data_IF_972162287874
#
_entry.id   IF_972162287874
#
_cell.length_a   1.000
_cell.length_b   1.000
_cell.length_c   1.000
_cell.angle_alpha   90.00
_cell.angle_beta   90.00
_cell.angle_gamma   90.00
#
_symmetry.space_group_name_H-M   'P 1'
#
loop_
_entity.id
_entity.type
_entity.pdbx_description
1 polymer ?
#
# COMPACT_ATOMS: atom_id res chain seq x y z
N UNK A 1 -0.17 12.85 -0.29
CA UNK A 1 -0.24 13.17 -2.22
C UNK A 1 0.98 12.99 -2.68
N UNK A 2 0.86 12.91 -3.92
CA UNK A 2 1.45 12.62 -4.79
C UNK A 2 1.26 13.45 -6.73
N UNK A 3 2.18 13.71 -7.13
CA UNK A 3 2.48 14.07 -8.46
C UNK A 3 3.32 12.56 -9.27
N UNK A 4 3.27 11.94 -10.18
CA UNK A 4 3.72 11.21 -10.95
C UNK A 4 3.61 11.63 -12.25
N UNK A 5 4.69 12.11 -12.99
CA UNK A 5 4.83 12.77 -14.58
C UNK A 5 5.56 11.85 -15.65
N UNK A 6 4.44 11.30 -16.66
CA UNK A 6 5.03 11.56 -18.12
C UNK A 6 5.33 12.23 -19.03
N UNK A 7 5.84 11.54 -20.25
CA UNK A 7 5.79 12.66 -21.52
C UNK A 7 4.92 13.17 -21.90
N UNK A 8 3.58 12.34 -21.62
CA UNK A 8 2.17 12.94 -22.10
C UNK A 8 1.17 13.12 -21.30
N UNK A 9 1.47 12.96 -19.54
CA UNK A 9 0.29 13.47 -18.88
C UNK A 9 0.93 13.01 -17.45
N UNK A 10 0.45 13.96 -16.36
CA UNK A 10 0.78 13.46 -14.90
C UNK A 10 -0.45 13.20 -13.84
N UNK A 11 -0.23 12.29 -13.46
CA UNK A 11 -1.34 11.85 -12.13
C UNK A 11 -0.90 12.14 -10.96
N UNK A 12 -2.31 12.99 -10.69
CA UNK A 12 -2.02 13.40 -9.11
C UNK A 12 -2.77 12.33 -8.36
N UNK A 13 -2.86 12.11 -6.53
CA UNK A 13 -3.07 11.32 -6.31
C UNK A 13 -2.93 11.60 -4.64
N UNK A 14 -3.99 11.05 -4.09
CA UNK A 14 -4.29 11.29 -2.25
C UNK A 14 -4.72 10.20 -1.72
N UNK A 15 -4.10 9.83 -0.85
CA UNK A 15 -4.26 8.85 0.07
C UNK A 15 -5.01 9.44 1.39
N UNK A 16 -6.32 8.58 1.82
CA UNK A 16 -6.18 8.43 3.38
C UNK A 16 -6.67 7.06 4.01
N UNK A 17 -6.64 7.44 5.56
CA UNK A 17 -6.77 5.79 5.99
C UNK A 17 -8.68 5.86 6.00
N UNK A 18 -9.19 4.66 5.74
CA UNK A 18 -10.56 4.27 5.79
C UNK A 18 -11.30 4.93 6.81
N UNK A 19 -12.15 5.70 6.77
CA UNK A 19 -13.20 6.39 7.69
C UNK A 19 -12.70 7.89 8.41
N UNK A 20 -11.63 8.30 7.82
CA UNK A 20 -11.07 9.47 8.57
C UNK A 20 -11.71 10.16 8.23
N UNK A 21 -11.61 10.89 6.61
CA UNK A 21 -12.27 11.39 5.22
C UNK A 21 -12.92 11.13 4.45
N UNK A 22 -13.88 11.27 3.84
CA UNK A 22 -14.94 11.02 3.03
C UNK A 22 -14.42 11.04 2.02
N UNK A 23 -14.88 10.66 0.41
CA UNK A 23 -14.06 10.38 -1.10
C UNK A 23 -14.21 11.55 -1.12
N UNK A 24 -15.47 12.73 -1.19
CA UNK A 24 -15.69 13.50 -1.80
C UNK A 24 -14.63 14.83 -1.25
N UNK A 25 -14.78 14.60 -0.16
CA UNK A 25 -13.51 15.79 0.68
C UNK A 25 -12.31 15.79 0.47
N UNK A 26 -11.96 14.19 0.50
CA UNK A 26 -10.46 13.98 -0.08
C UNK A 26 -10.18 14.32 -1.30
N UNK A 27 -11.06 14.04 -2.42
CA UNK A 27 -10.63 14.59 -3.82
C UNK A 27 -11.01 16.03 -4.17
N UNK A 28 -11.79 16.91 -3.35
CA UNK A 28 -11.90 18.24 -3.03
C UNK A 28 -10.63 18.97 -2.18
N UNK A 29 -9.61 18.27 -1.68
CA UNK A 29 -8.41 18.79 -1.15
C UNK A 29 -7.32 18.28 -2.45
N UNK A 30 -7.86 16.81 -2.82
CA UNK A 30 -6.56 17.16 -4.23
C UNK A 30 -6.96 17.79 -4.78
N UNK A 31 -8.31 18.60 -6.03
CA UNK A 31 -8.40 19.41 -6.64
C UNK A 31 -7.86 20.95 -6.17
N UNK A 32 -7.83 21.09 -4.81
CA UNK A 32 -7.47 22.37 -4.47
C UNK A 32 -5.79 22.77 -4.60
N UNK A 33 -5.02 21.58 -4.17
CA UNK A 33 -3.58 20.99 -4.49
C UNK A 33 -3.40 21.27 -6.03
N UNK A 34 -3.98 20.44 -6.65
CA UNK A 34 -3.37 20.53 -8.14
C UNK A 34 -4.21 21.96 -8.43
N UNK A 35 -5.12 22.76 -8.53
CA UNK A 35 -5.61 23.95 -9.21
C UNK A 35 -4.20 24.91 -8.52
N UNK A 36 -4.29 25.09 -7.14
CA UNK A 36 -3.23 25.98 -6.57
C UNK A 36 -1.66 25.98 -7.22
N UNK A 37 -1.17 24.73 -7.65
CA UNK A 37 0.37 24.29 -8.39
C UNK A 37 0.14 24.81 -9.81
N UNK A 38 -1.35 24.04 -10.86
CA UNK A 38 -1.23 23.63 -11.70
C UNK A 38 -2.44 24.30 -12.42
N UNK A 39 -3.00 25.86 -12.28
CA UNK A 39 -4.21 26.07 -13.15
C UNK A 39 -4.51 26.38 -14.04
N UNK A 40 -3.69 26.16 -14.90
CA UNK A 40 -4.04 25.39 -16.52
C UNK A 40 -4.23 24.19 -16.68
N UNK A 41 -3.92 23.29 -15.87
CA UNK A 41 -4.17 21.67 -15.67
C UNK A 41 -5.58 21.25 -16.24
N UNK A 42 -5.44 20.63 -17.06
CA UNK A 42 -7.08 19.86 -17.61
C UNK A 42 -6.70 18.34 -16.93
N UNK A 43 -8.18 18.26 -16.28
CA UNK A 43 -8.39 16.68 -15.79
C UNK A 43 -8.99 16.09 -16.69
N UNK A 44 -8.12 15.11 -17.44
CA UNK A 44 -8.55 14.10 -18.36
C UNK A 44 -8.92 12.94 -18.01
N UNK A 45 -9.08 12.40 -16.83
CA UNK A 45 -9.64 11.13 -15.87
C UNK A 45 -9.71 11.41 -14.73
N UNK A 46 -10.38 10.72 -14.00
CA UNK A 46 -10.81 10.31 -12.51
C UNK A 46 -10.95 9.16 -11.97
N UNK A 47 -10.24 8.10 -11.25
CA UNK A 47 -10.13 7.44 -10.41
C UNK A 47 -10.20 7.30 -8.81
N UNK A 48 -10.74 6.24 -8.21
CA UNK A 48 -10.58 5.72 -6.55
C UNK A 48 -10.39 4.51 -6.73
N UNK A 49 -9.82 3.97 -5.75
CA UNK A 49 -9.76 2.24 -5.27
C UNK A 49 -9.44 2.54 -3.71
N UNK A 50 -9.59 1.26 -3.31
CA UNK A 50 -9.34 1.05 -1.96
C UNK A 50 -7.93 0.72 -2.14
N UNK A 51 -7.16 0.80 -1.00
CA UNK A 51 -5.75 0.31 -0.77
C UNK A 51 -5.65 -0.52 0.25
N UNK A 52 -5.59 -2.06 0.31
CA UNK A 52 -5.25 -2.95 1.51
C UNK A 52 -4.17 -2.05 2.36
N UNK A 53 -4.01 -1.97 3.27
CA UNK A 53 -2.96 -2.04 4.34
C UNK A 53 -3.26 -2.29 5.72
N UNK A 54 -2.63 -3.32 5.86
CA UNK A 54 -2.65 -4.16 7.14
C UNK A 54 -2.18 -3.53 8.24
N UNK A 55 -2.30 -3.27 9.44
CA UNK A 55 -1.44 -2.77 10.36
C UNK A 55 -1.39 -3.66 11.58
N UNK A 56 -1.91 -4.70 11.55
CA UNK A 56 -1.93 -6.02 12.74
C UNK A 56 -0.73 -6.80 11.49
N UNK A 57 0.47 -7.30 12.52
CA UNK A 57 1.46 -8.17 11.82
C UNK A 57 0.94 -9.66 11.42
N UNK A 58 -0.02 -10.03 12.91
CA UNK A 58 -0.95 -11.27 12.31
C UNK A 58 -1.73 -11.50 11.15
N UNK A 59 -2.28 -10.55 10.32
CA UNK A 59 -2.74 -10.49 9.35
C UNK A 59 -1.75 -11.50 8.47
N UNK A 60 -0.74 -11.15 8.07
CA UNK A 60 0.33 -12.58 7.51
C UNK A 60 0.19 -13.36 7.76
N UNK A 61 0.16 -14.18 8.71
CA UNK A 61 0.04 -15.27 9.34
C UNK A 61 -1.26 -16.22 8.66
N UNK A 62 -1.93 -15.40 8.42
CA UNK A 62 -3.26 -16.27 7.67
C UNK A 62 -3.11 -17.08 6.62
N UNK A 63 -3.31 -17.60 6.42
CA UNK A 63 -3.78 -18.18 5.29
C UNK A 63 -3.84 -18.19 3.57
N UNK A 64 -3.08 -17.77 2.64
CA UNK A 64 -3.24 -17.29 1.11
C UNK A 64 -3.58 -18.50 0.10
N UNK A 65 -3.58 -19.66 0.65
CA UNK A 65 -3.78 -20.93 0.06
C UNK A 65 -4.69 -21.88 0.86
N UNK A 66 -5.12 -22.72 -0.16
CA UNK A 66 -5.96 -23.44 0.52
C UNK A 66 -6.19 -24.99 -0.63
N UNK A 67 -6.94 -25.67 -0.73
CA UNK A 67 -6.76 -27.25 -1.23
C UNK A 67 -6.60 -26.84 -3.18
N UNK A 68 -7.58 -25.90 -3.61
CA UNK A 68 -7.81 -25.85 -4.98
C UNK A 68 -7.72 -24.07 -4.50
N UNK A 69 -7.32 -23.30 -4.46
CA UNK A 69 -7.16 -21.35 -4.09
C UNK A 69 -6.32 -21.22 -3.71
N UNK A 70 -5.70 -20.02 -4.12
CA UNK A 70 -4.57 -18.94 -3.97
C UNK A 70 -5.18 -17.94 -4.45
N UNK A 71 -4.88 -16.95 -2.99
CA UNK A 71 -5.00 -15.56 -2.90
C UNK A 71 -3.59 -14.66 -3.35
N UNK A 72 -3.60 -13.96 -4.86
CA UNK A 72 -2.65 -13.31 -4.90
C UNK A 72 -2.83 -11.67 -4.85
N UNK A 73 -1.49 -10.75 -5.23
CA UNK A 73 -1.85 -9.10 -4.74
C UNK A 73 -2.69 -8.97 -3.67
N UNK A 74 -3.52 -7.88 -4.27
CA UNK A 74 -4.42 -7.22 -3.15
C UNK A 74 -5.49 -8.08 -2.70
N UNK A 75 -5.94 -9.09 -3.07
CA UNK A 75 -6.67 -9.97 -2.92
C UNK A 75 -6.12 -10.98 -1.51
N UNK A 76 -4.74 -11.01 -1.64
CA UNK A 76 -3.75 -11.43 -0.46
C UNK A 76 -3.80 -10.12 0.57
N UNK A 77 -3.93 -8.83 0.25
CA UNK A 77 -3.66 -7.79 1.16
C UNK A 77 -2.31 -7.84 0.90
N UNK A 78 -1.37 -7.98 -0.27
CA UNK A 78 -0.13 -7.79 -0.43
C UNK A 78 0.35 -6.65 -1.19
N UNK A 79 0.19 -5.55 -0.33
CA UNK A 79 0.69 -4.15 -0.37
C UNK A 79 0.97 -3.78 0.53
N UNK A 80 2.59 -3.10 0.32
CA UNK A 80 3.06 -2.33 1.50
C UNK A 80 2.26 -1.80 2.64
N UNK A 81 2.32 -1.69 3.94
CA UNK A 81 1.36 -1.38 4.35
C UNK A 81 1.52 0.74 4.94
N UNK A 82 2.87 1.05 4.74
CA UNK A 82 3.08 2.42 5.01
C UNK A 82 3.31 3.24 3.35
N UNK A 83 3.80 2.26 2.69
CA UNK A 83 3.90 3.27 1.05
C UNK A 83 2.66 3.23 0.36
N UNK A 84 2.45 2.24 0.46
CA UNK A 84 1.42 1.79 -0.34
C UNK A 84 1.90 0.84 -1.54
N UNK A 85 3.32 0.58 -1.64
CA UNK A 85 3.56 -0.29 -2.78
C UNK A 85 2.73 -1.35 -2.85
N UNK A 86 2.29 -1.87 -4.16
CA UNK A 86 1.14 -3.01 -4.32
C UNK A 86 1.73 -3.92 -5.75
N UNK A 87 2.34 -2.82 -6.65
CA UNK A 87 2.44 -3.76 -7.93
C UNK A 87 3.54 -4.65 -8.23
N UNK A 88 4.56 -3.73 -7.18
CA UNK A 88 5.91 -5.45 -7.26
C UNK A 88 5.18 -6.94 -6.18
N UNK A 89 4.46 -6.46 -5.30
CA UNK A 89 4.32 -7.62 -4.69
C UNK A 89 3.00 -8.48 -5.71
N UNK A 90 1.66 -7.61 -5.86
CA UNK A 90 0.76 -8.57 -7.38
C UNK A 90 2.12 -9.14 -7.93
N UNK A 91 2.47 -8.97 -8.81
CA UNK A 91 3.14 -9.70 -9.82
C UNK A 91 4.31 -10.68 -9.29
N UNK A 92 5.10 -10.26 -8.29
CA UNK A 92 5.87 -11.79 -7.14
C UNK A 92 4.87 -12.34 -7.12
N UNK A 93 3.61 -12.27 -6.29
CA UNK A 93 2.80 -13.19 -5.59
C UNK A 93 2.43 -14.13 -6.74
N UNK A 94 1.98 -13.43 -7.98
CA UNK A 94 1.74 -14.54 -9.56
C UNK A 94 2.61 -14.91 -10.05
N UNK A 95 3.86 -14.96 -9.71
CA UNK A 95 4.82 -15.53 -9.91
C UNK A 95 5.23 -16.79 -9.06
N UNK A 96 4.92 -16.77 -7.57
CA UNK A 96 5.46 -17.75 -6.46
C UNK A 96 4.37 -18.54 -6.69
N UNK A 97 3.26 -18.21 -7.05
CA UNK A 97 1.46 -18.57 -7.12
C UNK A 97 2.02 -19.85 -8.59
N UNK A 98 2.32 -19.30 -9.59
CA UNK A 98 2.47 -20.09 -10.72
C UNK A 98 3.73 -21.11 -10.18
N UNK A 99 4.53 -20.85 -9.70
CA UNK A 99 5.65 -21.87 -8.75
C UNK A 99 4.69 -22.97 -7.89
N UNK A 100 4.35 -22.92 -7.47
CA UNK A 100 3.43 -23.38 -6.27
C UNK A 100 2.47 -24.15 -7.27
N UNK A 101 1.62 -23.80 -8.16
CA UNK A 101 0.88 -24.59 -8.80
C UNK A 101 1.52 -25.67 -9.70
N UNK A 102 2.49 -25.44 -10.65
CA UNK A 102 3.31 -26.05 -11.64
C UNK A 102 4.40 -27.59 -10.82
N UNK A 103 4.33 -27.07 -9.33
CA UNK A 103 5.06 -28.41 -8.63
C UNK A 103 4.08 -29.38 -8.07
N UNK A 104 2.38 -29.30 -8.03
CA UNK A 104 1.62 -29.95 -7.72
C UNK A 104 1.49 -29.49 -6.27
N UNK A 105 2.07 -28.35 -5.35
CA UNK A 105 2.07 -27.74 -3.92
C UNK A 105 1.23 -26.39 -3.61
N UNK A 106 0.38 -26.79 -3.76
CA UNK A 106 -0.44 -25.54 -3.60
C UNK A 106 -0.37 -24.80 -2.32
N UNK A 107 -0.65 -25.70 -1.32
CA UNK A 107 -0.17 -25.04 0.00
C UNK A 107 0.75 -24.61 0.18
N UNK A 108 2.07 -25.23 -0.63
CA UNK A 108 3.63 -24.63 -0.36
C UNK A 108 3.93 -23.26 -0.58
N UNK A 109 2.77 -22.51 -1.70
CA UNK A 109 2.45 -21.10 -1.87
C UNK A 109 2.49 -20.25 -0.74
N UNK A 110 2.01 -20.76 0.90
CA UNK A 110 1.77 -19.87 1.75
C UNK A 110 3.67 -19.73 2.11
N UNK A 111 4.11 -20.83 2.19
CA UNK A 111 6.01 -20.80 2.30
C UNK A 111 6.85 -19.96 1.32
N UNK A 112 6.50 -19.94 0.36
CA UNK A 112 7.17 -19.20 -0.72
C UNK A 112 6.69 -17.81 -0.54
N UNK A 113 5.87 -17.50 -0.66
CA UNK A 113 5.67 -15.84 -0.35
C UNK A 113 6.08 -15.20 0.94
N UNK A 114 6.06 -15.62 2.17
CA UNK A 114 6.51 -15.52 3.69
C UNK A 114 8.23 -15.57 3.75
N UNK A 115 8.78 -16.38 2.91
CA UNK A 115 10.30 -16.47 2.72
C UNK A 115 10.52 -15.64 1.96
N UNK A 116 9.51 -15.48 0.85
CA UNK A 116 10.27 -14.25 -0.23
C UNK A 116 10.39 -12.80 0.06
N UNK A 117 9.13 -12.30 1.22
CA UNK A 117 8.65 -10.65 0.83
C UNK A 117 7.94 -10.74 2.22
N UNK A 118 7.72 -11.88 3.24
CA UNK A 118 6.52 -11.37 4.11
C UNK A 118 7.10 -11.24 5.60
N UNK A 119 8.46 -10.92 5.75
CA UNK A 119 9.36 -9.74 6.49
C UNK A 119 9.30 -8.44 6.26
N UNK A 120 8.93 -8.51 5.02
CA UNK A 120 9.06 -6.87 4.80
C UNK A 120 7.85 -6.31 5.14
N UNK A 121 6.25 -6.92 5.20
CA UNK A 121 5.62 -6.81 4.80
C UNK A 121 4.65 -6.73 6.40
N UNK A 122 5.47 -7.79 7.36
CA UNK A 122 5.55 -7.41 8.72
C UNK A 122 5.90 -6.71 9.67
N UNK A 123 7.04 -6.08 8.66
CA UNK A 123 7.62 -4.96 9.67
C UNK A 123 7.55 -4.03 9.34
N UNK A 124 7.12 -3.72 7.78
CA UNK A 124 6.15 -2.45 7.76
C UNK A 124 4.17 -1.84 8.63
N UNK A 125 3.82 -3.08 8.82
CA UNK A 125 2.69 -3.13 9.38
C UNK A 125 2.88 -2.69 10.92
N UNK A 126 4.07 -3.20 11.53
CA UNK A 126 4.65 -2.55 12.74
C UNK A 126 4.72 -1.20 12.74
N UNK A 127 5.79 -1.30 11.66
CA UNK A 127 6.01 0.14 11.42
C UNK A 127 4.39 1.42 11.26
N UNK A 128 4.03 0.74 10.85
CA UNK A 128 2.43 1.78 10.49
C UNK A 128 1.87 1.79 11.66
N UNK A 129 1.52 1.10 12.58
CA UNK A 129 1.21 0.55 14.02
C UNK A 129 1.73 1.44 14.72
N UNK A 130 3.42 1.90 15.01
CA UNK A 130 3.75 2.53 15.58
C UNK A 130 3.45 4.24 15.02
N UNK A 131 3.50 4.48 13.97
CA UNK A 131 3.02 5.42 13.10
C UNK A 131 1.68 5.73 13.79
N UNK A 132 0.66 5.44 13.87
CA UNK A 132 -0.36 5.68 13.89
C UNK A 132 -0.61 6.14 15.55
N UNK A 133 0.07 5.20 16.25
CA UNK A 133 0.03 5.69 17.76
C UNK A 133 0.99 6.72 18.46
N UNK A 134 2.06 7.43 17.25
CA UNK A 134 2.63 8.38 17.69
C UNK A 134 1.49 9.68 17.02
N UNK A 135 0.76 9.33 15.86
CA UNK A 135 -0.11 10.08 15.24
C UNK A 135 -1.31 10.28 15.95
N UNK A 136 -1.70 9.39 17.18
CA UNK A 136 -2.81 9.92 17.42
C UNK A 136 -2.10 11.11 19.02
N UNK A 137 -1.28 10.22 19.14
CA UNK A 137 -0.37 11.33 20.52
C UNK A 137 -0.10 12.64 20.26
N UNK A 138 0.68 12.76 18.73
CA UNK A 138 1.16 14.46 18.31
C UNK A 138 0.16 15.08 17.51
N UNK A 139 -0.60 14.37 16.81
CA UNK A 139 -1.27 15.04 16.19
C UNK A 139 -1.71 14.44 14.53
N UNK A 140 -2.53 14.50 13.09
CA UNK A 140 -1.97 14.08 12.11
C UNK A 140 -1.01 14.73 11.33
N UNK A 141 -0.85 16.15 11.93
CA UNK A 141 0.43 16.91 10.95
C UNK A 141 1.85 16.49 11.18
N UNK A 142 2.02 15.42 12.35
CA UNK A 142 3.34 14.97 12.74
C UNK A 142 3.01 13.65 11.80
N UNK A 143 2.46 13.49 11.00
CA UNK A 143 2.54 12.10 10.57
C UNK A 143 3.52 12.09 9.33
N UNK A 144 3.54 13.05 8.21
CA UNK A 144 4.68 12.87 7.52
C UNK A 144 6.34 13.05 7.69
N UNK A 145 6.53 14.11 8.93
CA UNK A 145 7.68 14.13 9.85
C UNK A 145 8.35 12.36 10.27
N UNK A 146 6.86 11.60 11.11
CA UNK A 146 7.46 10.27 11.46
C UNK A 146 7.60 9.63 10.48
N UNK A 147 6.72 9.72 9.41
CA UNK A 147 7.25 8.65 7.75
C UNK A 147 8.44 8.94 7.39
N UNK A 148 9.09 10.64 7.20
CA UNK A 148 10.44 10.91 6.74
C UNK A 148 11.24 10.55 7.60
N UNK A 149 10.88 10.36 9.06
CA UNK A 149 12.25 9.39 9.37
C UNK A 149 12.26 8.48 9.79
N UNK A 150 11.17 7.55 9.59
CA UNK A 150 11.19 5.95 9.75
C UNK A 150 11.62 5.59 7.70
N UNK A 151 11.49 6.15 7.22
CA UNK A 151 11.77 5.98 5.64
C UNK A 151 13.45 6.18 5.55
N UNK A 152 13.48 7.19 6.07
CA UNK A 152 15.38 7.77 5.19
C UNK A 152 16.22 8.00 6.76
N UNK A 153 15.67 7.86 7.85
CA UNK A 153 16.52 8.14 9.11
C UNK A 153 17.12 6.73 9.58
N UNK A 154 16.43 5.86 9.70
CA UNK A 154 16.56 4.63 10.41
C UNK A 154 17.14 3.61 9.18
N UNK A 155 17.62 3.99 7.96
CA UNK A 155 18.62 3.42 7.45
C UNK A 155 20.18 3.54 7.29
N UNK A 156 20.24 4.29 8.29
CA UNK A 156 21.66 4.76 8.74
C UNK A 156 22.28 4.10 10.01
#
# INVERSE_FOLDING_TARGET
>A
MWILSSSRHSTAGILAQDGSINGKELLDHLYRFVNDLYPSAKIISKYSAFIPSASDPSFYDQPCAGDNWILVGDAAGHTEPLLGEGIYYAMKSGQLAAQAITAGDIIGYDKLWRDCYGNILKESSINKQNLLVLTDKFGSEAYGAFLYYNIFMNQL
#
